data_IF_110972135317
#
_entry.id   IF_110972135317
#
_cell.length_a   1.000
_cell.length_b   1.000
_cell.length_c   1.000
_cell.angle_alpha   90.00
_cell.angle_beta   90.00
_cell.angle_gamma   90.00
#
_symmetry.space_group_name_H-M   'P 1'
#
loop_
_entity.id
_entity.type
_entity.pdbx_description
1 polymer ?
#
# COMPACT_ATOMS: atom_id res chain seq x y z
N UNK A 1 -9.19 -19.86 -18.36
CA UNK A 1 -8.54 -18.81 -17.04
C UNK A 1 -7.38 -19.06 -16.88
N UNK A 2 -6.40 -17.73 -17.33
CA UNK A 2 -4.96 -18.30 -16.83
C UNK A 2 -4.06 -18.26 -15.28
N UNK A 3 -4.85 -17.92 -14.36
CA UNK A 3 -4.57 -18.37 -13.21
C UNK A 3 -5.14 -20.09 -13.04
N UNK A 4 -4.60 -20.54 -11.79
CA UNK A 4 -4.75 -22.12 -11.32
C UNK A 4 -5.87 -21.84 -10.31
N UNK A 5 -6.79 -22.70 -9.54
CA UNK A 5 -7.58 -22.00 -8.25
C UNK A 5 -6.89 -21.84 -7.10
N UNK A 6 -5.41 -22.57 -7.10
CA UNK A 6 -4.24 -22.46 -6.00
C UNK A 6 -4.02 -20.54 -6.02
N UNK A 7 -3.60 -19.76 -7.04
CA UNK A 7 -3.56 -18.27 -7.62
C UNK A 7 -4.90 -18.01 -7.13
N UNK A 8 -5.86 -17.86 -7.81
CA UNK A 8 -7.19 -17.35 -7.20
C UNK A 8 -7.47 -17.00 -6.07
N UNK A 9 -7.14 -18.19 -5.31
CA UNK A 9 -7.45 -18.31 -3.45
C UNK A 9 -6.50 -17.38 -3.22
N UNK A 10 -5.28 -17.13 -3.40
CA UNK A 10 -4.49 -16.21 -2.57
C UNK A 10 -4.80 -15.11 -3.05
N UNK A 11 -4.61 -14.97 -4.12
CA UNK A 11 -5.41 -13.38 -4.50
C UNK A 11 -6.38 -12.61 -4.31
N UNK A 12 -7.43 -13.53 -3.94
CA UNK A 12 -8.60 -13.60 -3.31
C UNK A 12 -8.33 -13.10 -1.92
N UNK A 13 -7.50 -13.89 -1.80
CA UNK A 13 -7.09 -14.12 0.06
C UNK A 13 -6.25 -12.48 0.52
N UNK A 14 -5.47 -12.47 -0.74
CA UNK A 14 -4.56 -10.93 -0.23
C UNK A 14 -5.52 -9.58 -0.50
N UNK A 15 -6.47 -9.82 -1.02
CA UNK A 15 -7.66 -8.52 -1.16
C UNK A 15 -8.48 -8.83 -0.03
N UNK A 16 -9.11 -9.51 0.78
CA UNK A 16 -9.85 -9.85 1.58
C UNK A 16 -9.04 -9.38 2.81
N UNK A 17 -8.03 -9.84 2.71
CA UNK A 17 -6.66 -9.58 4.70
C UNK A 17 -6.69 -7.93 4.21
N UNK A 18 -6.61 -6.85 3.16
CA UNK A 18 -6.63 -5.50 3.22
C UNK A 18 -8.05 -5.35 3.65
N UNK A 19 -8.66 -5.55 3.50
CA UNK A 19 -10.27 -5.68 3.76
C UNK A 19 -10.16 -5.89 5.68
N UNK A 20 -9.87 -6.70 5.75
CA UNK A 20 -9.87 -6.99 7.44
C UNK A 20 -8.85 -5.94 7.62
N UNK A 21 -7.64 -5.95 7.54
CA UNK A 21 -6.38 -4.61 8.10
C UNK A 21 -7.94 -3.27 8.19
N UNK A 22 -8.26 -2.99 7.30
CA UNK A 22 -9.14 -1.63 7.21
C UNK A 22 -9.87 -2.14 8.44
N UNK A 23 -10.99 -2.84 8.77
CA UNK A 23 -11.89 -2.70 9.17
C UNK A 23 -11.60 -2.80 10.84
N UNK A 24 -10.36 -3.49 11.39
CA UNK A 24 -9.63 -3.36 12.29
C UNK A 24 -8.85 -1.95 12.87
N UNK A 25 -8.40 -1.61 11.85
CA UNK A 25 -7.49 -0.25 12.12
C UNK A 25 -8.79 0.73 12.57
N UNK A 26 -10.00 0.56 11.55
CA UNK A 26 -11.26 1.50 12.04
C UNK A 26 -12.01 1.18 13.41
N UNK A 27 -11.80 -0.10 13.74
CA UNK A 27 -12.09 -0.43 15.20
C UNK A 27 -11.33 -0.23 16.50
N UNK A 28 -10.11 -0.38 15.73
CA UNK A 28 -8.57 0.40 16.80
C UNK A 28 -9.09 1.81 17.01
N UNK A 29 -9.13 2.78 16.15
CA UNK A 29 -9.34 3.63 15.72
C UNK A 29 -11.00 4.69 17.11
N UNK A 30 -12.07 3.62 16.52
CA UNK A 30 -13.22 3.93 17.69
C UNK A 30 -12.74 3.56 18.91
N UNK A 31 -11.87 2.32 19.40
CA UNK A 31 -11.39 2.05 20.52
C UNK A 31 -10.50 2.92 21.18
N UNK A 32 -9.76 3.18 20.82
CA UNK A 32 -8.85 4.84 21.27
C UNK A 32 -9.51 5.96 21.16
N UNK A 33 -10.58 6.66 20.56
CA UNK A 33 -11.61 7.88 20.61
C UNK A 33 -10.43 8.52 20.03
N UNK A 34 -9.71 7.96 18.38
CA UNK A 34 -8.66 8.63 17.65
C UNK A 34 -9.70 8.77 16.17
N UNK A 35 -10.09 10.29 15.66
CA UNK A 35 -11.11 10.26 14.81
C UNK A 35 -9.79 10.17 13.38
N UNK A 36 -8.44 10.51 13.75
CA UNK A 36 -7.21 10.73 12.55
C UNK A 36 -6.97 9.15 12.32
N UNK A 37 -7.25 8.11 13.27
CA UNK A 37 -6.80 6.90 13.08
C UNK A 37 -8.02 6.58 12.30
N UNK A 38 -9.13 6.32 12.64
CA UNK A 38 -10.52 6.43 12.05
C UNK A 38 -10.30 6.60 10.59
N UNK A 39 -10.03 8.03 10.10
CA UNK A 39 -9.95 8.74 8.47
C UNK A 39 -8.71 7.74 7.96
N UNK A 40 -7.73 7.50 8.30
CA UNK A 40 -6.23 6.73 8.20
C UNK A 40 -7.25 5.01 7.19
N UNK A 41 -8.07 4.96 8.45
CA UNK A 41 -8.26 3.11 8.04
C UNK A 41 -9.11 3.45 6.47
N UNK A 42 -10.54 4.57 6.77
CA UNK A 42 -11.06 4.79 5.65
C UNK A 42 -9.94 5.12 4.19
N UNK A 43 -9.17 6.28 4.31
CA UNK A 43 -8.28 6.22 3.04
C UNK A 43 -7.56 4.90 2.62
N UNK A 44 -7.39 4.18 3.49
CA UNK A 44 -7.10 2.50 3.04
C UNK A 44 -8.11 2.25 1.54
N UNK A 45 -9.40 2.28 1.52
CA UNK A 45 -10.56 2.23 0.76
C UNK A 45 -10.16 2.11 -0.77
N UNK A 46 -9.49 2.73 -1.59
CA UNK A 46 -9.15 3.25 -2.77
C UNK A 46 -8.15 1.94 -3.06
N UNK A 47 -7.26 1.65 -1.76
CA UNK A 47 -6.31 0.59 -2.41
C UNK A 47 -7.33 -0.71 -2.61
N UNK A 48 -8.25 -1.46 -1.74
CA UNK A 48 -9.32 -2.13 -1.36
C UNK A 48 -9.64 -2.66 -2.70
N UNK A 49 -10.18 -1.19 -2.96
CA UNK A 49 -11.21 -1.08 -4.76
C UNK A 49 -10.13 -1.47 -5.85
N UNK A 50 -9.00 -0.38 -5.86
CA UNK A 50 -8.25 -1.03 -6.79
C UNK A 50 -8.35 -2.52 -6.74
N UNK A 51 -7.88 -3.57 -5.59
CA UNK A 51 -7.38 -4.54 -5.58
C UNK A 51 -8.84 -6.16 -6.29
N UNK A 52 -9.85 -4.90 -6.02
CA UNK A 52 -11.32 -5.82 -7.01
C UNK A 52 -10.82 -5.75 -8.24
N UNK A 53 -10.18 -4.08 -8.97
CA UNK A 53 -10.90 -4.45 -10.49
C UNK A 53 -9.16 -5.08 -11.00
N UNK A 54 -8.21 -5.74 -10.42
CA UNK A 54 -7.16 -6.39 -11.02
C UNK A 54 -7.92 -7.89 -10.89
N UNK A 55 -8.58 -8.38 -9.77
CA UNK A 55 -9.49 -9.41 -10.05
C UNK A 55 -10.61 -9.45 -10.99
N UNK A 56 -11.20 -8.42 -11.14
CA UNK A 56 -12.09 -8.23 -12.42
C UNK A 56 -10.91 -8.78 -13.81
N UNK A 57 -9.92 -8.04 -13.90
CA UNK A 57 -8.89 -8.17 -15.26
C UNK A 57 -8.53 -9.66 -15.24
N UNK A 58 -8.50 -10.36 -14.46
CA UNK A 58 -8.14 -11.89 -14.43
C UNK A 58 -8.89 -12.61 -14.56
N UNK A 59 -10.17 -12.09 -14.18
CA UNK A 59 -12.07 -12.68 -14.34
C UNK A 59 -12.09 -12.47 -15.71
N UNK A 60 -12.02 -11.71 -16.33
CA UNK A 60 -11.82 -11.56 -18.15
C UNK A 60 -10.93 -12.22 -18.70
N UNK A 61 -9.78 -12.97 -17.94
CA UNK A 61 -9.16 -13.67 -18.84
C UNK A 61 -7.74 -12.98 -19.43
N UNK A 62 -7.47 -11.58 -18.83
CA UNK A 62 -7.04 -10.62 -18.89
C UNK A 62 -6.76 -9.96 -20.39
N UNK A 63 -8.09 -9.65 -20.91
CA UNK A 63 -8.47 -9.31 -22.22
C UNK A 63 -8.59 -8.15 -22.12
N UNK A 64 -9.36 -7.22 -20.77
CA UNK A 64 -10.23 -5.85 -20.90
C UNK A 64 -9.02 -5.38 -19.94
N UNK A 65 -8.00 -4.41 -20.41
CA UNK A 65 -7.29 -3.45 -20.03
C UNK A 65 -7.50 -2.67 -19.07
N UNK A 66 -8.69 -2.20 -19.33
CA UNK A 66 -9.67 -0.93 -19.03
C UNK A 66 -9.84 -0.91 -17.09
N UNK A 67 -9.72 -2.67 -16.65
CA UNK A 67 -10.06 -3.03 -15.67
C UNK A 67 -8.35 -2.47 -14.74
N UNK A 68 -7.22 -3.03 -15.34
CA UNK A 68 -6.00 -3.08 -14.91
C UNK A 68 -6.06 -1.79 -14.86
N UNK A 69 -6.08 -0.65 -15.66
CA UNK A 69 -6.40 1.10 -15.91
C UNK A 69 -6.33 1.41 -14.46
N UNK A 70 -8.17 1.03 -14.28
CA UNK A 70 -8.90 1.64 -13.51
C UNK A 70 -8.37 1.01 -11.81
N UNK A 71 -7.72 0.37 -11.69
CA UNK A 71 -7.00 -0.31 -10.75
C UNK A 71 -5.89 1.25 -10.20
N UNK A 72 -5.49 1.34 -10.81
CA UNK A 72 -3.74 1.74 -11.31
C UNK A 72 -4.14 3.77 -10.75
N UNK A 73 -4.69 3.65 -11.16
CA UNK A 73 -5.84 5.12 -11.12
C UNK A 73 -6.48 6.02 -9.79
N UNK A 74 -6.86 4.34 -9.42
CA UNK A 74 -7.60 4.26 -8.00
C UNK A 74 -6.11 3.95 -6.92
N UNK A 75 -5.43 3.38 -7.38
CA UNK A 75 -4.17 3.32 -6.17
C UNK A 75 -3.31 4.24 -6.39
N UNK A 76 -3.37 4.93 -7.18
CA UNK A 76 -2.96 6.41 -7.45
C UNK A 76 -3.52 7.12 -5.92
N UNK A 77 -4.89 7.63 -6.10
CA UNK A 77 -5.81 8.04 -5.55
C UNK A 77 -5.38 7.41 -3.80
N UNK A 78 -5.49 6.66 -4.07
CA UNK A 78 -5.02 6.04 -2.62
C UNK A 78 -3.95 6.23 -1.97
N UNK A 79 -2.74 6.08 -2.55
CA UNK A 79 -1.42 6.61 -2.17
C UNK A 79 -1.62 7.97 -1.61
N UNK A 80 -2.01 8.97 -2.73
CA UNK A 80 -2.52 9.89 -2.37
C UNK A 80 -3.41 10.46 -0.63
N UNK A 81 -4.75 9.67 -0.90
CA UNK A 81 -5.35 9.80 0.76
C UNK A 81 -4.37 9.54 1.71
N UNK A 82 -3.88 8.20 1.71
CA UNK A 82 -2.58 7.56 2.55
C UNK A 82 -1.87 8.75 3.13
N UNK A 83 -1.32 9.55 2.34
CA UNK A 83 -0.02 10.36 2.13
C UNK A 83 -1.08 11.28 2.96
N UNK A 84 -2.43 11.74 2.67
CA UNK A 84 -3.01 13.16 3.36
C UNK A 84 -2.99 12.68 4.76
N UNK A 85 -3.62 11.41 5.16
CA UNK A 85 -4.12 10.82 6.40
C UNK A 85 -2.69 10.93 7.35
N UNK A 86 -1.53 10.31 6.95
CA UNK A 86 -0.26 10.55 7.42
C UNK A 86 0.33 11.62 7.75
N UNK A 87 -0.11 13.17 7.00
CA UNK A 87 0.46 14.29 7.08
C UNK A 87 -0.95 14.89 8.00
N UNK A 88 -2.36 14.79 8.06
CA UNK A 88 -2.88 15.00 9.33
C UNK A 88 -2.64 14.18 10.76
N UNK A 89 -2.23 13.56 10.52
CA UNK A 89 -1.83 12.29 12.15
C UNK A 89 -0.64 13.71 12.52
N UNK A 90 0.59 13.89 11.61
CA UNK A 90 1.90 14.39 11.97
C UNK A 90 1.32 15.52 12.47
N UNK A 91 0.60 16.42 12.01
CA UNK A 91 0.52 18.00 12.57
C UNK A 91 -0.48 17.81 13.64
N UNK A 92 -0.94 16.65 14.54
CA UNK A 92 -1.48 16.32 15.40
C UNK A 92 -2.84 17.50 15.34
N UNK A 93 -3.22 17.51 14.47
CA UNK A 93 -4.60 18.71 14.16
C UNK A 93 -5.80 18.11 15.02
N UNK A 94 -5.81 16.88 15.45
CA UNK A 94 -7.08 16.28 16.16
C UNK A 94 -6.26 16.00 17.71
N UNK A 95 -4.75 15.94 17.87
CA UNK A 95 -4.08 15.71 19.50
C UNK A 95 -3.67 17.05 20.44
N UNK A 96 -4.22 18.04 19.65
CA UNK A 96 -3.52 19.23 20.33
C UNK A 96 -4.98 20.38 20.66
N UNK A 97 -5.02 19.90 22.04
CA UNK A 97 -5.51 21.44 23.31
C UNK A 97 -3.97 21.36 23.69
N UNK A 98 -3.25 23.12 23.75
CA UNK A 98 -1.66 23.57 24.07
C UNK A 98 -0.57 23.27 23.57
N UNK A 99 -0.40 23.66 22.30
CA UNK A 99 0.83 24.37 22.66
C UNK A 99 1.39 24.65 21.12
N UNK A 100 1.59 26.01 20.14
CA UNK A 100 2.23 26.47 19.05
C UNK A 100 3.79 25.61 18.38
N UNK A 101 3.48 24.82 17.26
CA UNK A 101 4.44 25.06 16.68
C UNK A 101 5.04 25.38 15.76
N UNK A 102 6.50 25.92 15.64
CA UNK A 102 6.59 27.12 14.38
C UNK A 102 6.45 25.81 12.64
N UNK A 103 6.45 26.37 11.58
CA UNK A 103 6.74 25.77 10.71
C UNK A 103 7.36 25.24 9.86
N UNK A 104 7.67 24.48 9.48
CA UNK A 104 9.08 23.96 8.63
C UNK A 104 8.29 23.11 7.76
N UNK A 105 7.81 23.71 6.63
CA UNK A 105 7.74 23.29 5.53
C UNK A 105 8.64 23.91 4.35
N UNK A 106 9.58 23.24 3.54
CA UNK A 106 10.46 23.19 2.90
C UNK A 106 11.74 22.42 1.91
N UNK A 107 11.77 21.45 3.04
CA UNK A 107 13.15 20.22 2.63
C UNK A 107 12.64 19.35 2.38
N UNK A 108 11.36 18.69 2.47
CA UNK A 108 10.82 17.01 1.90
C UNK A 108 10.82 17.16 0.25
N UNK A 109 10.15 18.63 -0.55
CA UNK A 109 10.19 17.93 -2.04
C UNK A 109 11.54 18.49 -2.36
N UNK A 110 12.07 18.82 -1.91
CA UNK A 110 13.55 18.30 -2.86
C UNK A 110 14.47 17.04 -2.29
N UNK A 111 14.64 16.41 -1.11
CA UNK A 111 14.65 15.13 -0.95
C UNK A 111 14.06 13.95 -2.06
N UNK A 112 12.79 14.22 -2.19
CA UNK A 112 12.05 12.99 -2.81
C UNK A 112 12.56 13.19 -4.63
N UNK A 113 12.64 14.25 -5.23
CA UNK A 113 13.14 14.51 -6.36
C UNK A 113 15.05 14.61 -6.94
N UNK A 114 15.38 13.97 -5.66
CA UNK A 114 16.66 13.95 -6.09
C UNK A 114 17.18 12.48 -5.86
N UNK A 115 16.57 11.32 -6.12
CA UNK A 115 16.18 10.01 -6.12
C UNK A 115 15.65 9.81 -7.61
N UNK A 116 14.89 10.88 -7.91
CA UNK A 116 14.45 10.48 -9.17
C UNK A 116 15.06 11.30 -10.48
N UNK A 117 15.99 12.10 -9.93
CA UNK A 117 16.79 12.69 -10.77
C UNK A 117 18.18 11.54 -11.15
N UNK A 118 18.08 10.60 -12.15
CA UNK A 118 18.90 9.74 -12.60
C UNK A 118 18.59 9.16 -13.48
N UNK A 119 18.85 8.74 -14.75
CA UNK A 119 18.65 8.01 -15.80
C UNK A 119 18.57 6.88 -15.12
N UNK A 120 17.85 5.96 -14.86
CA UNK A 120 17.29 4.59 -14.18
C UNK A 120 16.18 3.84 -14.85
N UNK A 121 16.67 2.21 -14.94
CA UNK A 121 15.89 1.25 -15.84
C UNK A 121 14.25 1.41 -16.07
N UNK A 122 13.65 2.38 -15.39
CA UNK A 122 12.49 2.29 -15.46
C UNK A 122 11.81 2.93 -17.00
N UNK A 123 12.70 3.48 -17.45
CA UNK A 123 12.40 4.09 -18.80
C UNK A 123 12.65 3.15 -19.88
N UNK A 124 13.25 2.23 -19.45
CA UNK A 124 13.45 0.74 -20.86
C UNK A 124 12.82 -0.06 -21.09
N UNK A 125 11.53 -0.16 -20.31
CA UNK A 125 10.51 -1.13 -20.82
C UNK A 125 8.69 -0.57 -21.05
N UNK A 126 8.62 0.83 -20.59
CA UNK A 126 7.07 0.83 -20.83
C UNK A 126 7.49 2.40 -21.54
N UNK A 127 6.73 2.79 -22.68
CA UNK A 127 6.45 4.08 -23.99
C UNK A 127 6.34 5.08 -22.88
N UNK A 128 6.04 6.45 -24.02
CA UNK A 128 5.65 7.50 -23.56
C UNK A 128 4.37 8.02 -23.01
N UNK A 129 3.66 6.95 -22.63
CA UNK A 129 1.96 6.83 -22.33
C UNK A 129 1.97 8.00 -20.90
N UNK A 130 0.65 8.37 -21.13
CA UNK A 130 0.15 8.47 -19.52
C UNK A 130 0.22 7.81 -18.46
N UNK A 131 0.04 6.47 -18.56
CA UNK A 131 0.44 5.07 -17.89
C UNK A 131 0.94 5.38 -17.12
N UNK A 132 2.37 5.43 -17.57
CA UNK A 132 3.45 5.53 -17.30
C UNK A 132 3.82 6.22 -15.92
N UNK A 133 3.14 7.87 -16.32
CA UNK A 133 3.18 8.60 -15.35
C UNK A 133 2.25 8.43 -14.33
N UNK A 134 1.48 8.19 -14.06
CA UNK A 134 0.44 7.43 -12.71
C UNK A 134 0.91 6.46 -12.44
N UNK A 135 1.56 5.50 -12.73
CA UNK A 135 2.89 4.82 -11.90
C UNK A 135 3.28 5.20 -11.40
N UNK A 136 4.30 5.92 -11.89
CA UNK A 136 5.72 6.97 -11.53
C UNK A 136 5.07 7.89 -10.18
N UNK A 137 3.94 8.68 -10.50
CA UNK A 137 3.28 9.33 -9.18
C UNK A 137 3.00 8.90 -8.54
N UNK A 138 2.21 7.30 -8.75
CA UNK A 138 1.34 6.55 -7.26
C UNK A 138 2.78 5.97 -6.29
N UNK A 139 4.24 5.62 -7.02
CA UNK A 139 4.96 5.30 -6.41
C UNK A 139 6.15 6.40 -5.49
N UNK A 140 5.85 7.86 -5.91
CA UNK A 140 6.82 9.04 -5.55
C UNK A 140 5.72 9.22 -4.43
N UNK A 141 4.17 9.18 -4.07
CA UNK A 141 3.81 9.83 -3.43
C UNK A 141 3.48 8.29 -2.08
N UNK A 142 3.69 7.30 -2.70
CA UNK A 142 3.74 6.17 -1.60
C UNK A 142 4.66 6.25 -0.67
N UNK A 143 6.05 6.24 -1.75
CA UNK A 143 7.37 6.15 -1.12
C UNK A 143 7.93 7.79 0.01
N UNK A 144 6.49 9.00 -0.49
CA UNK A 144 6.58 9.83 0.55
C UNK A 144 5.61 9.59 1.79
N UNK A 145 4.94 8.62 1.54
CA UNK A 145 3.86 8.56 2.43
C UNK A 145 4.75 7.06 3.52
N UNK A 146 5.14 6.43 2.70
CA UNK A 146 5.95 5.45 3.93
C UNK A 146 7.21 6.26 5.10
N UNK A 147 7.62 7.32 4.28
CA UNK A 147 8.98 7.61 4.84
C UNK A 147 7.83 8.60 5.82
N UNK A 148 7.15 9.15 5.79
CA UNK A 148 6.65 10.12 6.76
C UNK A 148 5.40 9.33 7.84
N UNK A 149 5.06 7.61 7.40
CA UNK A 149 4.59 6.77 8.53
C UNK A 149 5.64 6.26 9.47
N UNK A 150 6.84 6.32 9.19
CA UNK A 150 7.94 6.16 10.11
C UNK A 150 8.36 7.24 11.22
N UNK A 151 7.65 8.42 10.96
CA UNK A 151 8.10 10.25 11.56
C UNK A 151 6.42 9.75 12.50
N UNK A 152 5.35 9.41 11.94
CA UNK A 152 4.04 9.21 12.46
C UNK A 152 4.43 8.13 14.07
N UNK A 153 5.37 7.13 13.49
CA UNK A 153 5.41 6.10 14.18
C UNK A 153 6.05 6.11 15.38
N UNK A 154 7.58 7.13 15.30
CA UNK A 154 8.89 8.02 16.38
C UNK A 154 7.89 8.72 17.02
N UNK A 155 7.01 9.68 16.70
CA UNK A 155 6.31 10.63 17.45
C UNK A 155 5.49 10.00 18.18
N UNK A 156 4.41 9.39 17.88
CA UNK A 156 3.15 8.99 18.36
C UNK A 156 3.05 7.34 17.76
N UNK A 157 4.20 6.67 19.19
CA UNK A 157 4.12 4.85 19.04
C UNK A 157 2.51 4.46 19.07
N UNK A 158 1.40 4.86 19.96
CA UNK A 158 0.06 4.26 19.46
C UNK A 158 -0.75 4.62 18.60
N UNK A 159 -0.28 4.99 17.78
CA UNK A 159 -1.30 4.79 16.01
C UNK A 159 -0.75 3.84 15.73
N UNK A 160 0.31 2.85 15.57
CA UNK A 160 0.55 2.19 14.42
C UNK A 160 1.63 1.18 15.11
N UNK A 161 1.58 -0.37 15.27
CA UNK A 161 2.30 -0.65 15.61
C UNK A 161 3.91 -1.15 15.08
N UNK A 162 4.84 -1.13 15.11
CA UNK A 162 6.29 -1.66 14.51
C UNK A 162 5.84 -2.36 12.93
N UNK A 163 4.93 -3.27 13.48
CA UNK A 163 5.04 -4.17 12.38
C UNK A 163 3.92 -3.59 11.44
N UNK A 164 3.04 -3.16 12.03
CA UNK A 164 1.83 -2.30 11.17
C UNK A 164 2.76 -2.06 9.85
N UNK A 165 3.83 -1.10 10.44
CA UNK A 165 4.68 -0.26 9.25
C UNK A 165 5.93 -1.04 8.77
N UNK A 166 6.28 -1.93 9.21
CA UNK A 166 6.85 -2.96 8.57
C UNK A 166 6.15 -3.63 7.26
N UNK A 167 4.88 -4.16 7.80
CA UNK A 167 3.56 -4.46 6.40
C UNK A 167 4.05 -3.54 5.24
N UNK A 168 3.61 -2.14 5.66
CA UNK A 168 3.54 -1.17 4.67
C UNK A 168 4.86 -1.30 3.78
N UNK A 169 5.96 -0.76 4.21
CA UNK A 169 7.40 -1.05 3.92
C UNK A 169 7.55 -2.36 2.87
N UNK A 170 6.93 -3.61 3.82
CA UNK A 170 7.34 -4.99 2.91
C UNK A 170 6.63 -5.26 1.44
N UNK A 171 5.67 -3.88 1.31
CA UNK A 171 4.87 -4.01 0.01
C UNK A 171 6.13 -3.81 -1.15
N UNK A 172 7.30 -2.72 -0.41
CA UNK A 172 8.37 -2.55 -2.10
C UNK A 172 9.19 -3.59 -2.01
N UNK A 173 9.16 -4.78 -1.24
CA UNK A 173 9.77 -6.37 -1.09
C UNK A 173 9.26 -6.93 -2.37
N UNK A 174 7.45 -7.25 -2.17
CA UNK A 174 6.39 -7.67 -3.08
C UNK A 174 6.96 -6.90 -4.28
N UNK A 175 7.29 -5.92 -4.77
CA UNK A 175 6.96 -4.92 -5.63
C UNK A 175 8.31 -4.85 -6.60
N UNK A 176 9.67 -5.57 -5.57
CA UNK A 176 10.60 -5.60 -6.67
C UNK A 176 10.64 -7.44 -7.08
N UNK A 177 10.48 -7.86 -6.00
CA UNK A 177 10.24 -9.29 -6.57
C UNK A 177 9.56 -9.75 -7.72
N UNK A 178 8.08 -8.85 -7.54
CA UNK A 178 7.50 -9.23 -8.92
C UNK A 178 7.57 -8.53 -10.21
N UNK A 179 8.67 -7.95 -10.06
CA UNK A 179 9.16 -6.73 -11.16
C UNK A 179 10.15 -7.99 -11.85
N UNK A 180 11.23 -8.54 -11.44
CA UNK A 180 11.83 -9.77 -11.39
C UNK A 180 10.95 -11.10 -11.78
N UNK A 181 9.86 -10.99 -11.28
CA UNK A 181 9.25 -12.33 -11.77
C UNK A 181 8.71 -12.41 -13.06
N UNK A 182 7.98 -10.60 -13.36
CA UNK A 182 7.55 -10.39 -14.42
C UNK A 182 8.82 -10.16 -15.85
N UNK A 183 9.99 -10.20 -15.29
CA UNK A 183 11.27 -10.21 -16.24
C UNK A 183 11.25 -11.12 -16.44
N UNK A 184 11.37 -12.36 -15.76
CA UNK A 184 12.00 -13.24 -16.21
C UNK A 184 10.77 -14.68 -16.47
N UNK A 185 9.36 -13.82 -16.24
CA UNK A 185 8.02 -14.68 -17.47
C UNK A 185 8.39 -14.50 -18.82
N UNK A 186 8.37 -12.76 -19.07
CA UNK A 186 8.65 -12.12 -20.52
C UNK A 186 9.90 -12.13 -20.93
N UNK A 187 10.67 -12.27 -20.43
CA UNK A 187 12.37 -12.28 -21.60
C UNK A 187 12.32 -13.30 -21.57
N UNK A 188 12.50 -14.47 -20.46
CA UNK A 188 13.26 -15.18 -20.54
C UNK A 188 12.49 -16.65 -20.95
N UNK A 189 10.96 -16.64 -20.35
CA UNK A 189 9.91 -17.30 -20.47
C UNK A 189 9.30 -17.63 -21.77
N UNK A 190 9.22 -16.27 -22.19
CA UNK A 190 8.33 -15.90 -23.48
C UNK A 190 6.83 -15.87 -23.22
N UNK A 191 6.44 -15.51 -22.11
CA UNK A 191 5.14 -15.33 -21.99
C UNK A 191 4.67 -13.84 -22.02
N UNK A 192 3.67 -13.68 -22.13
CA UNK A 192 2.69 -12.24 -22.87
C UNK A 192 2.69 -11.60 -21.57
N UNK A 193 2.42 -12.20 -19.99
CA UNK A 193 2.41 -11.62 -18.52
C UNK A 193 2.81 -12.49 -18.07
N UNK A 194 2.87 -11.95 -16.56
CA UNK A 194 3.36 -12.62 -15.59
C UNK A 194 2.64 -13.48 -14.93
N UNK A 195 0.85 -13.17 -14.92
CA UNK A 195 -0.18 -13.99 -15.10
C UNK A 195 -0.14 -15.73 -15.98
N UNK A 196 0.66 -15.69 -17.09
CA UNK A 196 0.38 -16.87 -17.92
C UNK A 196 1.81 -17.73 -17.06
N UNK A 197 2.40 -17.77 -15.56
CA UNK A 197 3.58 -18.69 -15.46
C UNK A 197 2.62 -18.50 -13.63
N UNK A 198 1.83 -19.48 -13.51
CA UNK A 198 1.39 -20.04 -12.35
C UNK A 198 2.46 -19.92 -10.78
N UNK A 199 3.75 -20.17 -11.22
CA UNK A 199 4.87 -20.43 -9.85
C UNK A 199 4.92 -18.93 -9.82
N UNK A 200 5.51 -17.87 -10.68
CA UNK A 200 6.13 -16.82 -10.41
C UNK A 200 5.18 -15.62 -10.22
N UNK A 201 4.04 -16.06 -10.60
CA UNK A 201 2.53 -14.77 -10.02
C UNK A 201 2.35 -15.44 -8.59
N UNK A 202 1.82 -16.76 -8.69
CA UNK A 202 1.40 -16.89 -7.42
C UNK A 202 2.79 -16.72 -6.18
N UNK A 203 4.15 -17.00 -6.57
CA UNK A 203 5.22 -16.73 -5.79
C UNK A 203 4.97 -14.81 -5.03
N UNK A 204 4.77 -14.06 -6.28
CA UNK A 204 4.48 -12.86 -6.30
C UNK A 204 3.54 -12.73 -5.39
N UNK A 205 2.13 -13.08 -5.31
CA UNK A 205 1.24 -12.40 -4.52
C UNK A 205 1.17 -12.91 -3.36
N UNK A 206 1.66 -14.15 -3.24
CA UNK A 206 1.88 -14.38 -1.61
C UNK A 206 2.44 -13.65 -0.73
N UNK A 207 3.72 -13.16 -1.77
CA UNK A 207 4.33 -11.70 -0.63
C UNK A 207 3.41 -10.36 -0.37
N UNK A 208 2.38 -10.22 -1.14
CA UNK A 208 1.07 -9.21 -0.48
C UNK A 208 0.60 -9.89 0.30
N UNK A 209 0.49 -11.22 0.03
CA UNK A 209 -0.46 -11.96 1.65
C UNK A 209 0.52 -11.40 2.68
N UNK A 210 1.81 -11.92 2.70
CA UNK A 210 2.99 -11.78 3.99
C UNK A 210 2.71 -10.01 4.38
N UNK A 211 2.70 -9.37 3.80
CA UNK A 211 2.89 -7.53 4.16
C UNK A 211 1.02 -7.57 4.18
N UNK A 212 0.19 -7.85 4.18
CA UNK A 212 -0.92 -7.40 4.60
C UNK A 212 -1.26 -8.45 6.07
N UNK A 213 -0.70 -9.58 5.91
CA UNK A 213 -0.69 -10.15 7.67
C UNK A 213 -0.12 -9.10 8.61
N UNK A 214 1.55 -9.09 8.39
CA UNK A 214 1.85 -8.22 8.69
C UNK A 214 1.27 -7.08 9.64
N UNK A 215 0.48 -6.07 8.74
CA UNK A 215 -0.26 -5.07 9.04
C UNK A 215 -1.65 -5.19 9.83
N UNK A 216 -2.34 -6.51 10.00
CA UNK A 216 -3.82 -6.87 10.49
C UNK A 216 -2.75 -7.39 12.05
N UNK A 217 -1.84 -8.12 11.84
CA UNK A 217 -0.94 -8.69 13.22
C UNK A 217 -0.72 -7.52 14.05
N UNK A 218 -0.12 -6.11 13.27
CA UNK A 218 0.23 -5.68 13.84
C UNK A 218 -0.92 -4.54 14.32
N UNK A 219 -2.28 -4.38 13.65
CA UNK A 219 -3.33 -3.84 14.23
C UNK A 219 -3.39 -4.38 15.22
N UNK A 220 -3.73 -5.75 15.47
CA UNK A 220 -4.62 -7.07 16.32
C UNK A 220 -3.83 -6.40 17.99
N UNK A 221 -2.08 -6.72 17.72
CA UNK A 221 -1.21 -6.43 18.96
C UNK A 221 -2.00 -4.90 19.46
N UNK A 222 -1.96 -3.90 18.78
CA UNK A 222 -1.92 -2.33 19.58
C UNK A 222 -3.45 -2.55 20.38
N UNK A 223 -4.53 -3.24 19.47
CA UNK A 223 -5.69 -3.29 20.01
C UNK A 223 -6.18 -3.71 20.95
N UNK A 224 -5.31 -4.85 21.06
CA UNK A 224 -4.75 -5.72 22.32
C UNK A 224 -4.50 -4.86 23.79
N UNK A 225 -3.50 -4.42 23.25
CA UNK A 225 -2.59 -3.26 24.20
C UNK A 225 -3.51 -2.07 24.56
N UNK A 226 -4.08 -1.55 24.21
CA UNK A 226 -5.03 -0.78 24.37
C UNK A 226 -6.61 -1.31 25.04
N UNK A 227 -7.17 -2.23 24.99
CA UNK A 227 -7.86 -3.30 25.80
C UNK A 227 -7.53 -3.21 27.17
N UNK A 228 -5.97 -3.58 27.60
CA UNK A 228 -5.64 -3.75 28.86
C UNK A 228 -5.75 -2.72 29.39
N UNK A 229 -4.86 -1.51 28.57
CA UNK A 229 -4.73 -0.62 29.27
C UNK A 229 -6.31 -0.29 29.84
N UNK A 230 -7.11 -0.03 29.25
CA UNK A 230 -8.48 0.27 29.46
C UNK A 230 -8.75 -0.85 30.54
N UNK A 231 -8.70 -1.68 30.97
CA UNK A 231 -9.10 -2.47 31.90
C UNK A 231 -8.37 -2.18 33.28
N UNK A 232 -6.60 -1.75 33.35
CA UNK A 232 -6.53 -1.65 34.35
C UNK A 232 -6.44 -0.29 35.14
#
# INVERSE_FOLDING_TARGET
>A
MLLSPLNWLIHISSSLEWGVALIMLYRYGLLIGRKDVRRFALFMIPHWTGSWFVLAYHLSGDTIMRFLEMSEVINLVGSIALLYATIKILKGDEKRATKPAKPWIGSLFGGVMLVAGGSTPYSFMMGSSWFDAVLQMSSIVYLTFLVLLLKVRKKDPEVFSGLTVAGFWFVLVFISVTVICMYIAMHVLGYQSLSHDDFLHGLAESLLTVSNLMIVIGIHKQRKLAEEQLRA
#
